data_IF_836979505828
#
_entry.id   IF_836979505828
#
_cell.length_a   1.000
_cell.length_b   1.000
_cell.length_c   1.000
_cell.angle_alpha   90.00
_cell.angle_beta   90.00
_cell.angle_gamma   90.00
#
_symmetry.space_group_name_H-M   'P 1'
#
loop_
_entity.id
_entity.type
_entity.pdbx_description
1 polymer ?
#
# COMPACT_ATOMS: atom_id res chain seq x y z
N UNK A 1 24.13 -4.35 -12.44
CA UNK A 1 23.28 -5.37 -11.21
C UNK A 1 22.35 -6.36 -11.33
N UNK A 2 22.41 -7.45 -11.23
CA UNK A 2 21.32 -8.98 -11.59
C UNK A 2 19.76 -8.70 -10.30
N UNK A 3 19.01 -8.18 -10.71
CA UNK A 3 17.68 -8.69 -9.78
C UNK A 3 17.89 -9.99 -9.26
N UNK A 4 17.85 -10.41 -8.17
CA UNK A 4 17.26 -11.41 -7.42
C UNK A 4 16.11 -11.84 -7.65
N UNK A 5 15.96 -13.09 -7.80
CA UNK A 5 14.33 -13.81 -8.14
C UNK A 5 13.33 -13.25 -7.42
N UNK A 6 11.86 -13.56 -7.67
CA UNK A 6 10.96 -13.46 -7.45
C UNK A 6 10.70 -14.15 -5.88
N UNK A 7 10.12 -13.27 -4.87
CA UNK A 7 9.97 -14.23 -3.95
C UNK A 7 8.38 -14.37 -3.57
N UNK A 8 7.91 -15.27 -3.23
CA UNK A 8 6.03 -15.75 -2.74
C UNK A 8 6.01 -14.97 -1.57
N UNK A 9 5.14 -14.27 -1.36
CA UNK A 9 4.83 -13.38 -0.05
C UNK A 9 3.15 -13.16 0.20
N UNK A 10 2.72 -13.97 0.76
CA UNK A 10 1.58 -13.66 1.44
C UNK A 10 1.67 -12.67 2.81
N UNK A 11 1.11 -11.46 2.25
CA UNK A 11 1.81 -10.32 3.19
C UNK A 11 0.74 -10.36 4.67
N UNK A 12 -0.41 -11.37 5.20
CA UNK A 12 -0.70 -11.57 5.96
C UNK A 12 -0.06 -12.83 6.77
N UNK A 13 0.91 -12.90 6.26
CA UNK A 13 1.71 -14.05 7.17
C UNK A 13 3.17 -13.57 7.61
N UNK A 14 3.37 -13.40 8.70
CA UNK A 14 4.29 -12.61 9.63
C UNK A 14 5.13 -14.12 9.81
N UNK A 15 6.89 -13.76 9.78
CA UNK A 15 7.31 -12.66 8.85
C UNK A 15 7.26 -13.01 7.89
N UNK A 16 7.72 -11.84 7.10
CA UNK A 16 7.55 -12.18 4.86
C UNK A 16 9.34 -12.62 5.05
N UNK A 17 9.06 -13.49 4.16
CA UNK A 17 10.31 -14.12 3.81
C UNK A 17 11.79 -13.53 2.91
N UNK A 18 11.91 -12.27 3.89
CA UNK A 18 12.85 -11.99 3.15
C UNK A 18 14.04 -11.65 3.70
N UNK A 19 15.35 -12.87 2.81
CA UNK A 19 16.78 -12.44 3.52
C UNK A 19 16.70 -12.06 4.18
N UNK A 20 17.50 -11.88 5.41
CA UNK A 20 18.16 -11.08 5.98
C UNK A 20 19.27 -9.86 5.90
N UNK A 21 20.04 -10.14 4.46
CA UNK A 21 21.25 -9.54 4.04
C UNK A 21 20.56 -8.36 3.06
N UNK A 22 18.78 -8.47 2.77
CA UNK A 22 18.44 -7.43 2.15
C UNK A 22 17.71 -6.30 3.10
N UNK A 23 17.57 -6.66 4.35
CA UNK A 23 16.60 -5.74 5.40
C UNK A 23 17.42 -4.38 5.46
N UNK A 24 18.69 -4.95 5.62
CA UNK A 24 19.19 -3.47 6.09
C UNK A 24 19.40 -2.49 5.31
N UNK A 25 19.29 -3.17 3.86
CA UNK A 25 19.83 -2.23 2.49
C UNK A 25 18.55 -1.33 1.81
N UNK A 26 17.34 -2.42 2.75
CA UNK A 26 15.93 -1.97 2.08
C UNK A 26 15.58 -0.29 2.10
N UNK A 27 15.40 0.31 0.92
CA UNK A 27 15.06 2.00 0.84
C UNK A 27 13.61 2.31 1.34
N UNK A 28 12.82 1.07 0.64
CA UNK A 28 11.69 1.33 0.62
C UNK A 28 10.11 0.07 -0.26
N UNK A 29 9.05 0.12 0.01
CA UNK A 29 8.45 -0.65 -0.43
C UNK A 29 7.34 -0.23 -0.74
N UNK A 30 7.22 -0.93 -2.21
CA UNK A 30 6.30 0.03 -3.69
C UNK A 30 5.26 -0.96 -3.71
N UNK A 31 4.25 -0.64 -3.17
CA UNK A 31 2.47 -1.46 -3.73
C UNK A 31 1.66 -0.94 -4.96
N UNK A 32 1.62 -1.42 -5.82
CA UNK A 32 0.68 -1.11 -7.09
C UNK A 32 -0.52 -1.81 -6.84
N UNK A 33 -1.91 -1.04 -6.77
CA UNK A 33 -2.89 -1.35 -6.76
C UNK A 33 -3.24 -2.68 -5.41
N UNK A 34 -2.28 -3.25 -5.28
CA UNK A 34 -2.48 -4.61 -4.06
C UNK A 34 -3.75 -4.19 -3.59
N UNK A 35 -3.60 -3.16 -2.39
CA UNK A 35 -4.55 -2.50 -1.62
C UNK A 35 -5.94 -3.05 -1.81
N UNK A 36 -6.36 -2.42 -3.20
CA UNK A 36 -7.85 -2.11 -3.71
C UNK A 36 -8.28 -3.95 -4.11
N UNK A 37 -7.42 -4.73 -4.95
CA UNK A 37 -7.78 -5.86 -5.34
C UNK A 37 -7.29 -7.13 -3.84
N UNK A 38 -7.69 -6.63 -2.95
CA UNK A 38 -7.11 -7.68 -1.80
C UNK A 38 -8.18 -7.27 -0.86
N UNK A 39 -8.27 -8.66 0.69
CA UNK A 39 -9.13 -7.92 1.79
C UNK A 39 -8.64 -7.29 2.26
N UNK A 40 -9.44 -6.40 3.17
CA UNK A 40 -8.48 -4.48 4.14
C UNK A 40 -7.44 -5.18 5.27
N UNK A 41 -7.60 -6.60 5.16
CA UNK A 41 -6.37 -7.12 6.18
C UNK A 41 -5.23 -6.98 5.29
N UNK A 42 -5.01 -7.21 4.34
CA UNK A 42 -3.70 -6.78 3.55
C UNK A 42 -2.87 -5.50 3.60
N UNK A 43 -3.87 -4.50 4.05
CA UNK A 43 -3.28 -3.28 4.13
C UNK A 43 -2.47 -3.06 5.18
N UNK A 44 -3.70 -3.57 6.31
CA UNK A 44 -3.14 -3.56 7.84
C UNK A 44 -1.99 -3.90 7.66
N UNK A 45 -1.93 -5.49 7.50
CA UNK A 45 -0.75 -6.71 7.27
C UNK A 45 0.87 -5.92 6.76
N UNK A 46 -0.19 -5.03 5.61
CA UNK A 46 1.68 -4.13 4.32
C UNK A 46 2.15 -3.47 5.72
N UNK A 47 1.20 -2.40 6.46
CA UNK A 47 2.00 -1.06 6.88
C UNK A 47 2.60 -1.86 8.05
N UNK A 48 2.18 -3.50 9.01
CA UNK A 48 2.30 -3.64 9.94
C UNK A 48 3.64 -4.80 9.86
N UNK A 49 4.07 -5.21 9.02
CA UNK A 49 5.37 -5.93 8.72
C UNK A 49 6.19 -5.34 8.10
N UNK A 50 5.89 -3.74 7.27
CA UNK A 50 6.81 -2.71 6.33
C UNK A 50 7.30 -2.55 7.80
N UNK A 51 7.06 -1.98 8.76
CA UNK A 51 7.06 -1.11 10.19
C UNK A 51 8.12 -1.67 10.89
N UNK A 52 7.88 -3.38 10.72
CA UNK A 52 9.21 -4.47 11.30
C UNK A 52 10.54 -4.32 10.24
N UNK A 53 10.32 -4.07 9.29
CA UNK A 53 11.35 -4.29 8.02
C UNK A 53 12.08 -2.82 7.92
N UNK A 54 11.42 -2.02 7.68
CA UNK A 54 11.91 -0.41 7.13
C UNK A 54 12.15 0.13 8.55
N UNK A 55 13.77 0.84 8.64
CA UNK A 55 14.22 1.31 9.59
C UNK A 55 13.40 3.01 9.31
N UNK A 56 13.54 4.02 10.34
CA UNK A 56 13.29 5.02 10.28
C UNK A 56 13.76 6.10 9.33
N UNK A 57 13.05 6.79 8.58
CA UNK A 57 14.00 7.23 7.74
C UNK A 57 13.64 6.51 6.17
N UNK A 58 12.85 5.38 6.34
CA UNK A 58 12.51 4.31 5.25
C UNK A 58 11.26 4.79 4.74
N UNK A 59 10.37 4.29 3.71
CA UNK A 59 9.42 4.77 3.27
C UNK A 59 8.82 3.52 2.38
N UNK A 60 7.42 3.66 2.37
CA UNK A 60 6.31 2.91 1.27
C UNK A 60 5.66 3.81 0.73
N UNK A 61 6.00 3.35 -0.52
CA UNK A 61 4.69 3.70 -2.01
C UNK A 61 4.11 2.95 -2.22
N UNK A 62 2.60 4.18 -2.17
CA UNK A 62 1.41 3.06 -2.67
C UNK A 62 1.09 3.57 -3.98
N UNK A 63 0.26 3.40 -5.28
CA UNK A 63 -0.14 3.69 -6.46
C UNK A 63 -1.47 3.00 -6.46
N UNK A 64 -2.30 4.12 -6.84
CA UNK A 64 -3.62 3.59 -7.49
C UNK A 64 -4.71 4.21 -7.34
N UNK A 65 -6.05 4.22 -7.37
CA UNK A 65 -6.94 4.60 -7.53
C UNK A 65 -7.40 4.87 -6.07
N UNK A 66 -7.88 5.71 -5.39
CA UNK A 66 -8.43 6.42 -3.87
C UNK A 66 -9.46 7.01 -3.91
N UNK A 67 -10.67 6.89 -2.84
CA UNK A 67 -11.67 7.57 -2.66
C UNK A 67 -10.64 8.81 -1.49
N UNK A 68 -11.20 9.60 -1.96
CA UNK A 68 -11.02 10.92 -1.12
C UNK A 68 -12.47 11.36 -0.27
N UNK A 69 -12.35 11.53 0.68
CA UNK A 69 -13.21 11.76 1.64
C UNK A 69 -14.98 11.61 1.39
N UNK A 70 -14.46 9.95 1.40
CA UNK A 70 -15.82 8.69 1.21
C UNK A 70 -15.93 8.76 0.01
N UNK A 71 -15.14 9.63 -0.70
CA UNK A 71 -15.84 9.74 -2.05
C UNK A 71 -15.06 9.61 -3.66
N UNK A 72 -15.87 9.05 -4.64
CA UNK A 72 -14.84 8.58 -5.98
C UNK A 72 -14.36 9.74 -6.40
N UNK A 73 -13.20 9.82 -6.91
CA UNK A 73 -12.53 11.27 -7.77
C UNK A 73 -13.00 11.24 -9.27
N UNK A 74 -13.32 9.76 -9.37
CA UNK A 74 -14.12 10.21 -11.28
C UNK A 74 -15.33 8.88 -11.61
N UNK A 75 -15.71 9.30 -12.37
CA UNK A 75 -16.87 8.09 -12.67
C UNK A 75 -15.98 6.65 -12.90
N UNK A 76 -15.10 6.31 -13.68
CA UNK A 76 -14.33 5.61 -14.56
C UNK A 76 -13.90 5.16 -12.51
N UNK A 77 -13.08 5.32 -11.66
CA UNK A 77 -12.68 5.02 -10.59
C UNK A 77 -14.34 4.04 -9.76
N UNK A 78 -15.31 4.78 -9.59
CA UNK A 78 -16.38 4.48 -9.19
C UNK A 78 -16.68 2.86 -10.05
N UNK A 79 -16.68 2.86 -11.66
CA UNK A 79 -16.71 1.84 -11.89
C UNK A 79 -16.05 0.65 -11.56
N UNK A 80 -14.81 0.95 -11.39
CA UNK A 80 -13.81 0.20 -11.18
C UNK A 80 -13.75 -0.36 -9.64
N UNK A 81 -14.22 0.34 -8.95
CA UNK A 81 -14.48 0.07 -7.59
C UNK A 81 -15.87 -1.18 -7.85
N UNK A 82 -16.64 -0.99 -8.31
CA UNK A 82 -18.38 -2.14 -8.65
C UNK A 82 -17.41 -2.72 -9.03
N UNK A 83 -16.56 -2.96 -9.95
CA UNK A 83 -15.96 -4.31 -10.69
C UNK A 83 -15.33 -4.73 -10.09
N UNK A 84 -14.47 -4.52 -9.09
CA UNK A 84 -13.70 -5.22 -7.91
C UNK A 84 -14.49 -6.18 -6.81
N UNK A 85 -15.75 -5.36 -6.49
CA UNK A 85 -16.61 -5.39 -5.38
C UNK A 85 -17.35 -7.32 -6.59
N UNK A 86 -17.82 -6.46 -7.52
CA UNK A 86 -18.62 -8.10 -7.92
C UNK A 86 -17.45 -9.11 -8.33
N UNK A 87 -16.39 -9.07 -8.38
CA UNK A 87 -15.79 -10.43 -8.40
C UNK A 87 -15.22 -10.55 -7.15
N UNK A 88 -15.32 -9.76 -6.38
CA UNK A 88 -14.97 -10.39 -4.51
C UNK A 88 -15.39 -9.42 -3.69
N UNK A 89 -15.98 -9.54 -2.92
CA UNK A 89 -17.14 -8.34 -1.96
C UNK A 89 -16.18 -7.85 -0.97
N UNK A 90 -14.97 -8.60 -0.51
CA UNK A 90 -13.78 -7.75 0.04
C UNK A 90 -12.82 -6.76 -0.42
N UNK A 91 -13.34 -6.60 -2.14
CA UNK A 91 -12.09 -6.18 -3.00
C UNK A 91 -12.93 -4.35 -2.89
N UNK A 92 -12.09 -3.79 -3.05
CA UNK A 92 -12.52 -2.45 -3.58
C UNK A 92 -11.67 -0.92 -3.66
N UNK A 93 -11.93 -0.12 -4.20
CA UNK A 93 -10.93 1.38 -3.98
C UNK A 93 -11.01 1.85 -2.62
N UNK A 94 -10.07 2.06 -2.12
CA UNK A 94 -9.51 2.29 -0.39
C UNK A 94 -10.04 3.70 -0.43
N UNK A 95 -10.30 4.15 0.75
CA UNK A 95 -10.19 5.46 1.08
C UNK A 95 -8.62 5.99 1.33
N UNK A 96 -8.47 7.30 1.19
CA UNK A 96 -6.78 7.78 1.65
C UNK A 96 -6.87 7.94 2.86
N UNK A 97 -8.01 8.22 3.37
CA UNK A 97 -8.26 8.71 5.00
C UNK A 97 -7.73 7.57 6.10
N UNK A 98 -8.76 6.55 5.38
CA UNK A 98 -8.77 5.04 6.18
C UNK A 98 -7.13 4.45 6.19
N UNK A 99 -6.44 4.20 4.77
CA UNK A 99 -5.20 4.12 4.35
C UNK A 99 -4.28 5.33 5.49
N UNK A 100 -4.36 6.35 5.03
CA UNK A 100 -3.94 7.16 6.30
C UNK A 100 -3.73 6.83 7.71
N UNK A 101 -5.00 6.41 8.54
CA UNK A 101 -4.36 6.14 9.49
C UNK A 101 -4.28 5.16 9.76
N UNK A 102 -4.19 3.79 8.57
CA UNK A 102 -3.11 2.67 9.09
C UNK A 102 -1.81 2.60 9.50
N UNK A 103 -1.70 3.71 8.15
CA UNK A 103 0.00 4.09 8.12
C UNK A 103 0.61 5.03 9.58
N UNK A 104 -0.22 5.85 10.30
CA UNK A 104 0.25 6.45 11.57
C UNK A 104 0.32 5.30 12.38
N UNK A 105 -0.58 4.49 12.72
CA UNK A 105 -0.63 3.52 13.66
C UNK A 105 0.67 2.40 13.90
N UNK A 106 1.05 2.66 12.64
CA UNK A 106 2.22 1.72 12.64
C UNK A 106 3.71 2.49 11.99
N UNK A 107 3.77 3.68 12.74
CA UNK A 107 4.77 4.53 12.63
C UNK A 107 5.11 5.38 11.12
N UNK A 108 3.75 5.51 10.09
CA UNK A 108 4.46 6.19 9.63
C UNK A 108 3.69 7.35 9.04
N UNK A 109 4.29 8.56 8.32
CA UNK A 109 3.41 9.76 7.99
C UNK A 109 3.42 9.94 6.50
N UNK A 110 2.69 10.31 6.11
CA UNK A 110 2.28 10.78 4.24
C UNK A 110 3.27 12.12 4.32
N UNK A 111 4.32 11.88 3.95
CA UNK A 111 4.79 13.08 3.44
C UNK A 111 4.45 13.32 1.98
N UNK A 112 4.34 13.21 0.56
CA UNK A 112 3.58 13.48 -0.49
C UNK A 112 2.13 12.49 -1.37
N UNK A 113 1.48 13.37 -1.81
CA UNK A 113 0.84 12.86 -2.79
C UNK A 113 0.89 13.76 -3.96
N UNK A 114 1.32 12.70 -5.03
CA UNK A 114 1.50 13.10 -5.85
C UNK A 114 -0.04 13.09 -7.12
N UNK A 115 -0.70 13.29 -8.06
CA UNK A 115 -1.62 13.27 -9.11
C UNK A 115 -1.10 12.40 -10.01
N UNK A 116 -1.20 11.49 -10.51
CA UNK A 116 -1.07 10.84 -11.68
C UNK A 116 -2.40 10.36 -12.67
N UNK A 117 -1.54 10.08 -13.60
CA UNK A 117 -2.69 10.08 -14.79
C UNK A 117 -3.69 9.24 -14.54
N UNK A 118 -5.32 9.33 -15.25
CA UNK A 118 -6.00 8.40 -15.17
C UNK A 118 -6.68 8.35 -14.04
N UNK A 119 -6.64 9.31 -13.18
CA UNK A 119 -7.49 9.36 -11.25
C UNK A 119 -6.21 8.46 -10.79
N UNK A 120 -5.24 8.43 -11.06
CA UNK A 120 -4.10 7.66 -9.93
C UNK A 120 -3.91 8.01 -9.04
N UNK A 121 -3.23 7.96 -7.74
CA UNK A 121 -2.43 8.86 -6.83
C UNK A 121 -0.93 7.55 -6.53
N UNK A 122 0.02 8.72 -6.19
CA UNK A 122 1.11 7.95 -5.73
C UNK A 122 1.46 8.61 -4.14
N UNK A 123 1.49 8.18 -3.24
CA UNK A 123 1.38 8.30 -2.22
C UNK A 123 2.44 7.75 -1.60
N UNK A 124 3.15 8.60 -0.92
CA UNK A 124 4.75 8.60 -0.30
C UNK A 124 4.37 8.87 1.48
N UNK A 125 4.57 7.64 2.01
CA UNK A 125 4.69 7.45 3.39
C UNK A 125 6.52 7.05 3.81
N UNK A 126 6.54 8.09 4.70
CA UNK A 126 8.31 7.64 5.73
C UNK A 126 7.70 7.67 7.28
N UNK A 127 8.74 6.24 7.59
CA UNK A 127 8.48 5.82 8.66
C UNK A 127 9.39 6.64 9.43
N UNK A 128 8.76 7.19 10.29
CA UNK A 128 9.26 7.89 11.82
C UNK A 128 9.09 7.38 12.88
N UNK A 129 8.82 6.62 13.22
CA UNK A 129 8.81 6.30 14.45
C UNK A 129 8.83 4.24 14.82
#
# INVERSE_FOLDING_TARGET
TKMPDPLEIDVTKSPWPIPSKLIDNLLAIISINMIHIAPWECTKSLFKESSKLLNCGKFIILYGPFKIEDKHVSKSNEAFDKSLKIQNHDWGVRDLEEVNKEAIINGFQQKQLIEMPNNNLTLIYKKIS
#
